data_IF_391143565935
#
_entry.id   IF_391143565935
#
_cell.length_a   1.000
_cell.length_b   1.000
_cell.length_c   1.000
_cell.angle_alpha   90.00
_cell.angle_beta   90.00
_cell.angle_gamma   90.00
#
_symmetry.space_group_name_H-M   'P 1'
#
loop_
_entity.id
_entity.type
_entity.pdbx_description
1 polymer ?
#
# COMPACT_ATOMS: atom_id res chain seq x y z
N UNK A 1 -25.60 -20.62 10.38
CA UNK A 1 -24.55 -20.54 9.19
C UNK A 1 -24.82 -18.86 9.01
N UNK A 2 -25.99 -18.42 9.25
CA UNK A 2 -26.18 -16.46 8.43
C UNK A 2 -25.23 -15.49 9.08
N UNK A 3 -24.61 -16.07 10.60
CA UNK A 3 -23.47 -15.55 11.74
C UNK A 3 -22.24 -15.35 10.96
N UNK A 4 -21.99 -16.06 9.88
CA UNK A 4 -20.67 -15.99 9.27
C UNK A 4 -20.57 -14.87 8.54
N UNK A 5 -21.96 -14.31 7.68
CA UNK A 5 -21.86 -13.84 6.80
C UNK A 5 -21.67 -12.34 6.94
N UNK A 6 -21.97 -12.07 8.06
CA UNK A 6 -21.95 -11.07 9.05
C UNK A 6 -21.10 -10.26 9.82
N UNK A 7 -20.40 -11.51 10.53
CA UNK A 7 -19.30 -11.38 11.53
C UNK A 7 -17.93 -10.89 10.42
N UNK A 8 -17.60 -9.92 11.28
CA UNK A 8 -16.51 -8.74 10.52
C UNK A 8 -14.84 -9.44 10.65
N UNK A 9 -14.71 -10.25 9.32
CA UNK A 9 -13.06 -10.76 9.68
C UNK A 9 -12.23 -9.85 9.18
N UNK A 10 -11.27 -10.13 10.07
CA UNK A 10 -9.78 -9.73 10.20
C UNK A 10 -8.61 -9.81 8.74
N UNK A 11 -8.21 -8.92 8.41
CA UNK A 11 -7.12 -9.48 7.13
C UNK A 11 -6.52 -7.82 6.50
N UNK A 12 -5.14 -8.30 6.58
CA UNK A 12 -3.88 -7.54 5.98
C UNK A 12 -4.22 -6.72 4.87
N UNK A 13 -4.16 -5.56 5.01
CA UNK A 13 -4.99 -4.03 4.25
C UNK A 13 -3.29 -3.71 3.35
N UNK A 14 -2.03 -3.50 4.12
CA UNK A 14 -1.01 -3.50 4.12
C UNK A 14 0.17 -3.70 4.43
N UNK A 15 1.04 -3.60 4.14
CA UNK A 15 2.29 -4.54 4.85
C UNK A 15 3.12 -3.45 6.01
N UNK A 16 3.82 -3.64 7.08
CA UNK A 16 4.83 -3.14 7.50
C UNK A 16 5.56 -2.38 6.31
N UNK A 17 5.88 -1.63 6.17
CA UNK A 17 7.01 -0.77 5.35
C UNK A 17 8.36 -0.57 5.83
N UNK A 18 9.25 -1.15 5.50
CA UNK A 18 11.03 0.09 5.93
C UNK A 18 11.26 0.49 4.49
N UNK A 19 11.20 1.58 4.56
CA UNK A 19 11.48 2.50 2.73
C UNK A 19 12.51 3.72 3.39
N UNK A 20 13.49 3.44 2.46
CA UNK A 20 14.68 4.18 2.72
C UNK A 20 14.28 4.85 1.27
N UNK A 21 14.90 6.00 1.26
CA UNK A 21 15.11 7.20 0.21
C UNK A 21 16.31 7.53 -0.30
N UNK A 22 16.76 7.30 -1.34
CA UNK A 22 18.23 7.05 -1.93
C UNK A 22 18.00 8.71 -3.04
N UNK A 23 19.27 9.06 -3.32
CA UNK A 23 19.91 9.56 -4.47
C UNK A 23 20.24 8.86 -5.43
N UNK A 24 20.79 9.39 -7.16
CA UNK A 24 21.59 8.44 -7.77
C UNK A 24 22.74 7.89 -7.62
N UNK A 25 23.34 9.10 -6.36
CA UNK A 25 24.71 8.46 -6.34
C UNK A 25 24.37 7.39 -5.14
N UNK A 26 23.42 7.15 -4.05
CA UNK A 26 23.09 6.21 -3.33
C UNK A 26 23.06 6.73 -2.00
N UNK A 27 23.22 8.09 -1.79
CA UNK A 27 23.36 9.29 -0.59
C UNK A 27 21.81 9.34 0.01
N UNK A 28 21.80 8.70 1.64
CA UNK A 28 20.44 9.25 1.83
C UNK A 28 19.44 10.31 1.92
N UNK A 29 18.81 10.59 2.10
CA UNK A 29 17.81 11.62 1.66
C UNK A 29 16.75 11.94 3.35
N UNK A 30 17.43 12.62 3.86
CA UNK A 30 16.50 13.30 4.87
C UNK A 30 15.28 14.15 4.56
N UNK A 31 14.00 14.00 5.34
CA UNK A 31 13.42 15.28 5.13
C UNK A 31 12.59 15.21 3.89
N UNK A 32 13.07 13.82 3.18
CA UNK A 32 11.85 13.69 1.57
C UNK A 32 10.30 13.37 2.49
N UNK A 33 9.65 13.90 1.52
CA UNK A 33 8.04 12.78 1.97
C UNK A 33 7.50 11.98 1.16
N UNK A 34 7.47 10.92 1.73
CA UNK A 34 7.00 9.70 1.66
C UNK A 34 5.32 9.27 1.65
N UNK A 35 4.95 8.92 0.70
CA UNK A 35 3.01 8.32 0.68
C UNK A 35 3.29 6.65 0.51
N UNK A 36 2.42 6.27 1.42
CA UNK A 36 1.88 4.65 1.28
C UNK A 36 0.36 5.13 0.69
N UNK A 37 0.28 4.42 -0.32
CA UNK A 37 -1.07 4.40 -0.87
C UNK A 37 -1.63 3.08 -1.02
N UNK A 38 -2.85 2.82 -0.22
CA UNK A 38 -2.64 1.40 -0.18
C UNK A 38 -4.72 1.67 -0.02
N UNK A 39 -5.43 0.16 -0.14
CA UNK A 39 -6.82 -0.53 -0.58
C UNK A 39 -7.17 -1.82 -0.56
N UNK A 40 -8.00 -1.85 -0.11
CA UNK A 40 -8.71 -4.00 -0.29
C UNK A 40 -9.87 -3.43 -1.69
N UNK A 41 -9.69 -3.65 -3.07
CA UNK A 41 -10.69 -3.58 -3.44
C UNK A 41 -11.29 -4.95 -3.51
N UNK A 42 -11.41 -5.71 -2.26
CA UNK A 42 -12.44 -6.38 -2.09
C UNK A 42 -13.01 -6.57 -0.46
N UNK A 43 -12.49 -4.84 0.03
CA UNK A 43 -13.48 -4.40 1.15
C UNK A 43 -13.75 -3.18 1.35
N UNK A 44 -13.12 -2.25 0.34
CA UNK A 44 -13.48 -1.15 0.16
C UNK A 44 -13.83 -0.11 -0.78
N UNK A 45 -14.44 0.76 -0.71
CA UNK A 45 -15.14 1.95 -1.95
C UNK A 45 -13.78 2.75 -2.51
N UNK A 46 -12.96 3.03 -1.71
CA UNK A 46 -12.12 4.24 -1.60
C UNK A 46 -10.99 3.58 -1.32
N UNK A 47 -9.83 4.55 -1.97
CA UNK A 47 -7.95 3.78 -0.66
C UNK A 47 -8.30 4.71 -0.01
N UNK A 48 -6.70 4.72 0.88
CA UNK A 48 -6.73 5.87 1.71
C UNK A 48 -5.18 5.75 1.38
N UNK A 49 -4.43 6.88 2.12
CA UNK A 49 -3.08 7.66 1.98
C UNK A 49 -2.65 7.62 3.27
N UNK A 50 -1.07 8.03 3.41
CA UNK A 50 -0.87 8.25 4.46
C UNK A 50 0.54 9.08 4.17
N UNK A 51 1.16 9.96 4.95
CA UNK A 51 2.61 10.89 4.48
C UNK A 51 3.03 10.71 5.56
N UNK A 52 4.78 10.50 5.32
CA UNK A 52 5.35 10.63 6.74
C UNK A 52 6.96 11.28 6.08
N UNK A 53 7.52 11.70 6.83
CA UNK A 53 8.69 12.56 6.43
C UNK A 53 9.54 11.12 6.45
N UNK A 54 11.01 11.34 5.77
CA UNK A 54 11.95 10.73 6.27
C UNK A 54 13.03 11.13 7.62
N UNK A 55 13.89 10.06 8.45
CA UNK A 55 14.27 10.78 9.14
C UNK A 55 15.93 11.09 8.61
N UNK A 56 16.64 11.64 9.70
CA UNK A 56 18.41 12.10 9.56
C UNK A 56 19.40 10.64 8.64
N UNK A 57 18.65 9.51 8.39
CA UNK A 57 19.28 8.39 8.02
C UNK A 57 18.56 8.19 6.81
N UNK A 58 17.26 9.26 6.19
CA UNK A 58 16.55 9.02 4.84
C UNK A 58 15.67 7.35 4.83
N UNK A 59 15.34 7.34 6.20
CA UNK A 59 14.06 6.09 6.31
C UNK A 59 13.17 6.68 6.73
N UNK A 60 11.93 5.94 6.70
CA UNK A 60 10.70 5.64 7.17
C UNK A 60 10.05 4.57 7.32
N UNK A 61 9.32 4.21 8.46
CA UNK A 61 8.59 2.96 8.72
C UNK A 61 7.15 3.56 8.48
N UNK A 62 6.20 3.03 7.76
CA UNK A 62 4.82 2.48 7.78
C UNK A 62 4.44 1.50 8.55
N UNK A 63 3.15 1.63 9.30
CA UNK A 63 2.79 0.74 10.41
C UNK A 63 2.03 -0.37 9.83
N UNK A 64 1.74 -1.80 9.54
CA UNK A 64 1.12 -2.73 8.80
C UNK A 64 -0.41 -2.70 9.42
N UNK A 65 -1.56 -2.21 7.94
CA UNK A 65 -2.57 -1.93 8.31
C UNK A 65 -3.44 -2.94 7.97
N UNK A 66 -4.94 -3.23 9.39
CA UNK A 66 -5.30 -4.03 8.41
C UNK A 66 -7.00 -3.63 8.79
N UNK A 67 -7.81 -4.32 7.96
CA UNK A 67 -9.08 -3.85 7.98
C UNK A 67 -10.38 -5.08 8.30
N UNK A 68 -10.90 -4.65 8.97
CA UNK A 68 -12.45 -5.71 9.45
C UNK A 68 -13.47 -5.37 8.17
N UNK A 69 -14.09 -6.63 7.41
CA UNK A 69 -15.10 -6.75 6.91
C UNK A 69 -15.62 -8.32 6.58
N UNK A 70 -16.75 -8.02 6.79
CA UNK A 70 -17.84 -9.69 6.47
C UNK A 70 -17.63 -9.73 5.41
N UNK A 71 -18.15 -11.11 5.22
CA UNK A 71 -17.76 -11.98 3.93
C UNK A 71 -18.83 -11.10 3.04
N UNK A 72 -19.96 -10.93 3.94
CA UNK A 72 -21.38 -10.47 2.68
C UNK A 72 -20.34 -8.97 2.21
N UNK A 73 -19.94 -8.18 2.63
CA UNK A 73 -19.58 -7.13 2.65
C UNK A 73 -18.71 -7.27 1.32
N UNK A 74 -17.50 -7.83 1.48
CA UNK A 74 -16.59 -8.33 0.79
C UNK A 74 -17.26 -9.08 -0.71
N UNK A 75 -18.22 -9.50 -0.62
CA UNK A 75 -18.62 -10.04 -1.56
C UNK A 75 -19.51 -9.37 -2.41
N UNK A 76 -20.54 -8.18 -1.93
CA UNK A 76 -20.87 -6.91 -2.74
C UNK A 76 -19.80 -5.80 -3.19
N UNK A 77 -19.06 -5.75 -2.52
CA UNK A 77 -17.40 -4.92 -3.00
C UNK A 77 -16.93 -5.70 -4.02
N UNK A 78 -16.49 -6.83 -4.14
CA UNK A 78 -15.74 -7.67 -5.40
C UNK A 78 -16.88 -7.53 -6.67
N UNK A 79 -18.19 -7.63 -6.55
CA UNK A 79 -19.43 -8.00 -7.55
C UNK A 79 -19.26 -6.45 -8.00
N UNK A 80 -18.72 -4.98 -6.92
CA UNK A 80 -18.80 -4.25 -7.85
C UNK A 80 -17.59 -3.90 -8.24
N UNK A 81 -16.39 -4.23 -8.54
CA UNK A 81 -15.20 -3.99 -8.67
C UNK A 81 -14.98 -4.74 -10.16
N UNK A 82 -15.89 -6.24 -10.19
CA UNK A 82 -16.32 -7.00 -11.43
C UNK A 82 -16.57 -6.08 -12.63
N UNK A 83 -17.40 -5.07 -11.96
CA UNK A 83 -18.31 -4.24 -13.53
C UNK A 83 -17.39 -3.19 -13.88
N UNK A 84 -15.86 -3.14 -13.11
CA UNK A 84 -14.90 -2.23 -14.06
C UNK A 84 -14.24 -2.45 -15.37
N UNK A 85 -14.39 -3.91 -15.74
CA UNK A 85 -13.78 -4.37 -17.14
C UNK A 85 -12.48 -4.37 -16.60
N UNK A 86 -11.96 -3.81 -17.76
CA UNK A 86 -10.38 -4.35 -17.22
C UNK A 86 -9.20 -3.04 -16.56
N UNK A 87 -10.32 -2.36 -15.58
CA UNK A 87 -10.04 -1.85 -14.82
C UNK A 87 -10.05 -2.15 -12.98
N UNK A 88 -11.02 -3.96 -13.56
CA UNK A 88 -10.97 -4.24 -12.21
C UNK A 88 -10.07 -4.89 -11.40
N UNK A 89 -9.60 -4.30 -10.02
CA UNK A 89 -8.59 -5.04 -9.33
C UNK A 89 -9.38 -5.43 -7.50
N UNK A 90 -8.61 -6.26 -7.58
CA UNK A 90 -9.21 -7.58 -6.87
C UNK A 90 -8.20 -7.66 -5.48
N UNK A 91 -8.83 -7.57 -3.97
CA UNK A 91 -8.22 -7.59 -3.05
C UNK A 91 -7.13 -6.55 -2.69
N UNK A 92 -5.83 -6.84 -1.67
CA UNK A 92 -5.33 -5.65 -0.74
C UNK A 92 -4.23 -4.75 -2.04
N UNK A 93 -3.73 -3.99 -2.17
CA UNK A 93 -2.84 -3.35 -3.09
C UNK A 93 -2.49 -2.10 -2.20
N UNK A 94 -1.05 -2.15 -2.15
CA UNK A 94 -0.30 -1.36 -1.37
C UNK A 94 1.30 -1.12 -2.10
N UNK A 95 1.09 0.67 -2.32
CA UNK A 95 2.37 0.72 -2.80
C UNK A 95 3.05 2.40 -2.07
N UNK A 96 4.33 2.35 -1.84
CA UNK A 96 5.17 3.62 -1.75
C UNK A 96 5.89 4.29 -2.32
N UNK A 97 5.83 5.32 -2.57
CA UNK A 97 6.49 6.50 -3.46
C UNK A 97 6.87 8.06 -2.42
N UNK A 98 7.61 8.63 -3.12
CA UNK A 98 8.12 10.43 -2.41
C UNK A 98 7.20 11.29 -3.65
N UNK A 99 7.08 12.30 -2.87
CA UNK A 99 6.47 13.24 -3.86
C UNK A 99 6.79 14.95 -3.32
N UNK A 100 6.03 15.97 -3.92
CA UNK A 100 6.72 17.55 -3.83
C UNK A 100 7.72 17.41 -3.33
N UNK A 101 8.77 17.82 -4.13
CA UNK A 101 9.53 18.51 -4.79
C UNK A 101 10.89 17.60 -5.32
N UNK A 102 10.58 16.30 -4.89
CA UNK A 102 11.68 15.17 -5.35
C UNK A 102 10.91 13.79 -5.65
N UNK A 103 10.64 13.26 -6.29
CA UNK A 103 9.90 12.18 -7.08
C UNK A 103 10.72 11.03 -7.26
N UNK A 104 9.48 9.77 -7.03
CA UNK A 104 10.29 8.73 -7.07
C UNK A 104 9.55 7.34 -6.70
N UNK A 105 9.97 6.45 -6.87
CA UNK A 105 8.65 5.09 -6.73
C UNK A 105 9.32 4.11 -5.85
N UNK A 106 8.65 2.97 -5.58
CA UNK A 106 9.67 1.54 -5.10
C UNK A 106 9.65 0.85 -6.46
N UNK A 107 10.86 0.74 -6.88
CA UNK A 107 10.85 -0.42 -8.28
C UNK A 107 11.32 -1.62 -7.83
N UNK A 108 10.84 -2.61 -8.34
CA UNK A 108 10.84 -3.98 -8.35
C UNK A 108 11.11 -4.99 -9.81
N UNK A 109 12.40 -5.00 -10.25
CA UNK A 109 12.63 -6.03 -11.25
C UNK A 109 11.45 -4.56 -12.86
N UNK A 110 11.90 -3.36 -12.19
CA UNK A 110 11.76 -2.42 -13.45
C UNK A 110 10.43 -1.65 -13.94
N UNK A 111 9.72 -2.37 -12.76
CA UNK A 111 8.17 -1.66 -12.49
C UNK A 111 7.75 -1.40 -11.08
N UNK A 112 6.99 -0.35 -10.78
CA UNK A 112 6.64 -0.09 -9.51
C UNK A 112 5.82 -1.34 -8.69
N UNK A 113 6.67 -1.45 -7.54
CA UNK A 113 6.58 -2.01 -6.23
C UNK A 113 4.72 -2.11 -6.06
N UNK A 114 4.31 -3.08 -6.71
CA UNK A 114 2.65 -2.82 -6.01
C UNK A 114 2.88 -4.15 -5.02
N UNK A 115 2.23 -3.87 -3.46
CA UNK A 115 2.02 -5.17 -2.74
C UNK A 115 0.70 -5.96 -2.25
N UNK A 116 0.94 -7.17 -3.48
CA UNK A 116 -0.41 -7.69 -3.30
C UNK A 116 -1.02 -8.47 -2.38
N UNK A 117 -1.07 -8.45 -0.94
CA UNK A 117 -1.15 -9.35 0.38
C UNK A 117 -0.26 -9.97 1.12
N UNK A 118 1.46 -10.16 0.40
CA UNK A 118 2.28 -11.18 1.00
C UNK A 118 3.44 -10.36 0.80
N UNK A 119 4.35 -9.88 0.96
CA UNK A 119 4.92 -10.74 2.09
C UNK A 119 4.16 -9.91 3.75
N UNK A 120 4.38 -10.04 5.16
CA UNK A 120 3.38 -8.79 5.83
C UNK A 120 4.66 -7.72 6.65
N UNK A 121 5.76 -7.94 5.95
CA UNK A 121 6.56 -6.88 6.08
C UNK A 121 7.29 -6.38 4.59
N UNK A 122 7.55 -5.61 4.27
CA UNK A 122 8.13 -5.63 2.86
C UNK A 122 9.25 -4.30 3.05
N UNK A 123 10.32 -4.23 2.46
CA UNK A 123 11.84 -3.23 2.78
C UNK A 123 11.60 -2.69 1.14
N UNK A 124 11.53 -1.45 1.17
CA UNK A 124 12.17 -0.79 -0.12
C UNK A 124 12.90 -0.15 -0.75
N UNK A 125 13.37 0.36 -1.53
CA UNK A 125 14.89 1.04 -1.49
C UNK A 125 14.08 2.33 -2.68
N UNK A 126 13.68 3.30 -2.63
CA UNK A 126 13.07 5.04 -3.60
C UNK A 126 14.60 5.74 -4.02
N UNK A 127 14.48 5.34 -4.85
CA UNK A 127 15.80 6.22 -5.71
C UNK A 127 15.35 7.41 -6.71
N UNK A 128 15.19 8.79 -6.02
CA UNK A 128 14.53 9.84 -6.65
C UNK A 128 15.81 10.95 -7.51
N UNK A 129 15.41 11.13 -8.56
CA UNK A 129 15.61 12.23 -9.46
C UNK A 129 15.95 13.71 -8.69
#
# INVERSE_FOLDING_TARGET
>A
MILLFVYPFESLQAPLWEVSVVDTSNNSISGAKVRESYRDYSAESKGSEADLITDLTGKVTFPARKIRASVLKRFVIVLSSATAGAHASFGPHAFVFVFGGMEGSSIKNGVVEDWTGSPRMNKSVIVVQ
#
